data_IF_438503144757
#
_entry.id   IF_438503144757
#
_cell.length_a   1.000
_cell.length_b   1.000
_cell.length_c   1.000
_cell.angle_alpha   90.00
_cell.angle_beta   90.00
_cell.angle_gamma   90.00
#
_symmetry.space_group_name_H-M   'P 1'
#
loop_
_entity.id
_entity.type
_entity.pdbx_description
1 polymer ?
#
# COMPACT_ATOMS: atom_id res chain seq x y z
N UNK A 1 29.37 26.46 -0.02
CA UNK A 1 29.36 25.94 -1.38
C UNK A 1 28.32 25.37 -1.34
N UNK A 2 27.54 26.05 -2.78
CA UNK A 2 26.14 26.52 -3.56
C UNK A 2 25.08 25.46 -3.73
N UNK A 3 24.04 25.43 -2.69
CA UNK A 3 22.97 24.06 -2.39
C UNK A 3 22.58 24.12 -4.70
N UNK A 4 22.15 25.48 -4.59
CA UNK A 4 21.83 25.69 -5.94
C UNK A 4 22.80 24.65 -7.64
N UNK A 5 23.37 24.24 -7.10
CA UNK A 5 24.49 24.19 -8.17
C UNK A 5 23.81 22.31 -8.11
N UNK A 6 23.93 21.81 -6.83
CA UNK A 6 23.32 20.20 -6.40
C UNK A 6 22.25 20.02 -7.04
N UNK A 7 21.00 20.58 -6.39
CA UNK A 7 19.72 20.98 -7.49
C UNK A 7 19.76 20.85 -8.83
N UNK A 8 20.82 21.46 -9.21
CA UNK A 8 20.87 22.07 -11.07
C UNK A 8 21.47 20.34 -11.55
N UNK A 9 22.29 19.93 -10.89
CA UNK A 9 22.72 18.59 -11.62
C UNK A 9 21.76 17.85 -11.41
N UNK A 10 20.80 17.43 -10.03
CA UNK A 10 20.14 16.39 -9.40
C UNK A 10 19.04 16.65 -10.47
N UNK A 11 18.52 18.16 -11.04
CA UNK A 11 17.39 17.67 -11.79
C UNK A 11 18.07 17.53 -13.15
N UNK A 12 18.81 17.76 -13.71
CA UNK A 12 19.66 17.52 -14.85
C UNK A 12 19.55 15.99 -15.21
N UNK A 13 20.38 15.22 -13.65
CA UNK A 13 20.35 13.90 -14.10
C UNK A 13 19.33 13.37 -14.07
N UNK A 14 17.89 13.33 -12.99
CA UNK A 14 16.78 13.15 -13.15
C UNK A 14 15.68 13.23 -14.73
N UNK A 15 16.59 14.49 -15.18
CA UNK A 15 15.95 14.55 -16.36
C UNK A 15 16.11 13.30 -17.63
N UNK A 16 17.87 13.72 -17.46
CA UNK A 16 18.74 12.39 -18.25
C UNK A 16 18.34 11.23 -18.01
N UNK A 17 17.74 10.91 -17.21
CA UNK A 17 17.74 9.15 -16.33
C UNK A 17 16.33 8.80 -17.10
N UNK A 18 15.08 10.43 -16.76
CA UNK A 18 14.27 9.62 -17.28
C UNK A 18 13.71 9.94 -19.12
N UNK A 19 14.65 10.23 -19.92
CA UNK A 19 14.96 10.30 -21.14
C UNK A 19 15.45 8.71 -21.53
N UNK A 20 15.88 8.35 -20.88
CA UNK A 20 16.22 6.36 -21.50
C UNK A 20 15.57 5.57 -20.93
N UNK A 21 13.89 6.00 -20.51
CA UNK A 21 12.84 4.90 -20.10
C UNK A 21 11.95 4.68 -21.00
N UNK A 22 11.42 3.74 -22.00
CA UNK A 22 10.79 3.27 -22.75
C UNK A 22 9.71 1.99 -22.23
N UNK A 23 8.52 3.25 -21.57
CA UNK A 23 7.56 2.27 -21.24
C UNK A 23 6.56 1.53 -22.31
N UNK A 24 6.47 0.28 -22.04
CA UNK A 24 6.33 -0.81 -23.08
C UNK A 24 4.40 -1.24 -22.58
N UNK A 25 4.07 -0.09 -21.98
CA UNK A 25 2.43 -0.55 -21.37
C UNK A 25 1.68 -0.54 -22.62
N UNK A 26 1.55 -0.13 -23.68
CA UNK A 26 0.51 0.02 -24.51
C UNK A 26 0.77 -1.35 -25.70
N UNK A 27 1.82 -2.25 -25.20
CA UNK A 27 1.84 -3.54 -25.93
C UNK A 27 1.73 -4.98 -25.08
N UNK A 28 1.30 -4.52 -23.83
CA UNK A 28 1.01 -5.32 -23.36
C UNK A 28 -0.52 -6.08 -22.71
N UNK A 29 -1.10 -6.91 -22.28
CA UNK A 29 -2.29 -7.39 -22.26
C UNK A 29 -2.53 -6.51 -21.10
N UNK A 30 -4.12 -5.91 -21.60
CA UNK A 30 -4.72 -5.46 -20.45
C UNK A 30 -5.08 -5.81 -19.26
N UNK A 31 -5.36 -4.76 -18.49
CA UNK A 31 -6.06 -5.04 -16.96
C UNK A 31 -7.12 -6.03 -17.34
N UNK A 32 -8.07 -5.48 -17.93
CA UNK A 32 -9.09 -5.65 -18.19
C UNK A 32 -9.25 -7.48 -19.16
N UNK A 33 -8.12 -7.94 -20.00
CA UNK A 33 -7.81 -8.88 -19.88
C UNK A 33 -7.54 -10.11 -19.16
N UNK A 34 -6.83 -9.83 -18.06
CA UNK A 34 -6.45 -10.26 -16.81
C UNK A 34 -7.75 -10.54 -15.88
N UNK A 35 -8.29 -9.36 -15.52
CA UNK A 35 -9.37 -9.49 -15.24
C UNK A 35 -10.85 -10.40 -15.27
N UNK A 36 -10.35 -10.54 -17.02
CA UNK A 36 -11.72 -11.79 -17.88
C UNK A 36 -11.11 -12.96 -17.71
N UNK A 37 -9.85 -13.55 -17.77
CA UNK A 37 -9.24 -14.29 -17.51
C UNK A 37 -9.20 -15.12 -16.27
N UNK A 38 -9.73 -14.33 -14.94
CA UNK A 38 -9.90 -14.69 -13.64
C UNK A 38 -11.12 -14.94 -13.36
N UNK A 39 -12.10 -13.74 -14.12
CA UNK A 39 -13.37 -14.03 -14.21
C UNK A 39 -13.44 -12.94 -12.45
N UNK A 40 -12.91 -11.67 -12.41
CA UNK A 40 -12.82 -11.13 -10.98
C UNK A 40 -12.77 -9.76 -11.67
N UNK A 41 -12.44 -8.63 -11.18
CA UNK A 41 -12.07 -7.06 -11.28
C UNK A 41 -12.03 -7.16 -9.75
N UNK A 42 -10.54 -6.62 -10.25
CA UNK A 42 -9.49 -6.36 -8.85
C UNK A 42 -9.66 -4.89 -8.41
N UNK A 43 -9.26 -5.14 -7.27
CA UNK A 43 -9.38 -3.28 -6.30
C UNK A 43 -8.90 -3.68 -5.12
N UNK A 44 -7.66 -2.76 -4.67
CA UNK A 44 -7.41 -2.76 -3.35
C UNK A 44 -8.21 -2.15 -2.57
N UNK A 45 -8.77 -3.27 -1.42
CA UNK A 45 -8.92 -3.26 -0.42
C UNK A 45 -8.28 -3.00 1.18
N UNK A 46 -8.38 -1.43 1.71
CA UNK A 46 -7.55 -0.67 2.53
C UNK A 46 -7.84 -1.09 4.06
N UNK A 47 -7.18 -1.83 4.81
CA UNK A 47 -8.13 -1.29 6.22
C UNK A 47 -7.43 -0.45 7.20
N UNK A 48 -7.57 0.41 7.64
CA UNK A 48 -6.97 1.63 8.34
C UNK A 48 -7.72 1.74 9.80
N UNK A 49 -6.97 1.90 10.58
CA UNK A 49 -7.54 2.06 12.18
C UNK A 49 -6.35 2.20 13.03
N UNK A 50 -6.34 2.28 14.55
CA UNK A 50 -5.40 2.09 15.65
C UNK A 50 -4.46 0.61 15.48
N UNK A 51 -3.12 0.70 16.26
CA UNK A 51 -2.85 -0.55 16.65
C UNK A 51 -3.42 -1.27 17.53
N UNK A 52 -3.21 -2.50 17.37
CA UNK A 52 -4.25 -3.55 17.97
C UNK A 52 -6.14 -3.43 17.51
N UNK A 53 -6.42 -2.79 16.92
CA UNK A 53 -7.85 -2.43 16.22
C UNK A 53 -8.05 -3.70 15.40
N UNK A 54 -7.83 -4.40 15.25
CA UNK A 54 -7.84 -6.13 14.15
C UNK A 54 -7.52 -5.57 12.63
N UNK A 55 -7.32 -4.74 12.27
CA UNK A 55 -7.01 -5.00 10.97
C UNK A 55 -6.68 -5.89 9.98
N UNK A 56 -5.55 -6.66 10.49
CA UNK A 56 -4.82 -7.94 10.09
C UNK A 56 -5.41 -9.10 10.26
N UNK A 57 -6.23 -9.52 11.52
CA UNK A 57 -7.34 -10.26 11.69
C UNK A 57 -8.58 -10.26 10.48
N UNK A 58 -9.00 -9.19 9.98
CA UNK A 58 -10.31 -8.76 9.45
C UNK A 58 -9.81 -9.28 8.25
N UNK A 59 -8.40 -8.76 7.57
CA UNK A 59 -8.00 -8.42 6.39
C UNK A 59 -8.05 -10.28 6.29
N UNK A 60 -7.27 -11.29 7.01
CA UNK A 60 -7.00 -13.18 6.42
C UNK A 60 -8.71 -13.27 6.60
N UNK A 61 -9.64 -12.70 7.58
CA UNK A 61 -10.62 -13.02 7.16
C UNK A 61 -11.39 -13.14 6.45
N UNK A 62 -11.09 -11.86 5.64
CA UNK A 62 -11.62 -11.51 4.28
C UNK A 62 -10.46 -12.24 3.06
N UNK A 63 -9.67 -12.50 3.31
CA UNK A 63 -8.77 -13.37 2.49
C UNK A 63 -9.74 -14.67 2.02
N UNK A 64 -9.69 -15.42 3.63
CA UNK A 64 -10.13 -16.67 3.13
C UNK A 64 -12.03 -16.93 2.76
N UNK A 65 -12.50 -15.98 3.25
CA UNK A 65 -13.90 -15.55 2.28
C UNK A 65 -14.01 -15.41 0.77
N UNK A 66 -13.09 -15.01 0.45
CA UNK A 66 -12.63 -14.01 -0.92
C UNK A 66 -11.93 -15.82 -1.61
N UNK A 67 -11.41 -16.13 -1.22
CA UNK A 67 -10.43 -17.86 -1.37
C UNK A 67 -11.93 -18.81 -1.60
N UNK A 68 -13.08 -18.72 -0.70
CA UNK A 68 -14.04 -19.73 -0.61
C UNK A 68 -14.93 -19.13 -2.14
N UNK A 69 -14.87 -18.06 -2.45
CA UNK A 69 -15.42 -17.57 -3.75
C UNK A 69 -14.80 -17.49 -4.72
N UNK A 70 -13.90 -18.36 -4.68
CA UNK A 70 -12.57 -18.49 -6.40
C UNK A 70 -12.06 -17.73 -6.74
N UNK A 71 -11.95 -16.43 -5.78
CA UNK A 71 -11.42 -14.74 -6.48
C UNK A 71 -9.82 -14.78 -5.49
N UNK A 72 -8.98 -14.45 -6.64
CA UNK A 72 -7.47 -14.77 -6.00
C UNK A 72 -7.42 -13.41 -5.34
N UNK A 73 -6.57 -13.25 -4.34
CA UNK A 73 -6.61 -11.77 -3.89
C UNK A 73 -4.88 -11.90 -3.14
N UNK A 74 -4.58 -10.60 -2.58
CA UNK A 74 -3.28 -10.53 -1.91
C UNK A 74 -3.19 -9.98 -0.50
N UNK A 75 -2.42 -10.38 0.86
CA UNK A 75 -2.48 -9.65 1.69
C UNK A 75 -1.27 -8.90 1.52
N UNK A 76 -1.21 -7.27 2.06
CA UNK A 76 -0.28 -6.96 2.20
C UNK A 76 -0.21 -6.10 3.67
N UNK A 77 0.47 -7.26 4.23
CA UNK A 77 0.12 -6.48 5.44
C UNK A 77 1.71 -5.83 5.73
N UNK A 78 1.62 -4.80 6.78
CA UNK A 78 2.65 -3.51 7.21
C UNK A 78 3.90 -4.47 7.56
N UNK A 79 4.06 -5.33 8.22
CA UNK A 79 5.24 -6.11 8.67
C UNK A 79 5.57 -7.08 7.98
N UNK A 80 5.04 -7.58 6.87
CA UNK A 80 5.44 -8.37 6.63
C UNK A 80 5.94 -7.95 5.02
N UNK A 81 5.65 -6.56 4.51
CA UNK A 81 6.29 -5.64 4.29
C UNK A 81 7.40 -4.94 4.34
N UNK A 82 7.42 -4.65 5.41
CA UNK A 82 8.86 -4.14 5.93
C UNK A 82 9.96 -5.24 6.76
N UNK A 83 9.73 -6.45 6.46
CA UNK A 83 10.80 -7.98 6.84
C UNK A 83 11.26 -7.72 5.31
N UNK A 84 10.56 -7.43 4.37
CA UNK A 84 10.87 -7.78 2.83
C UNK A 84 11.45 -6.63 1.97
N UNK A 85 10.39 -6.15 1.23
CA UNK A 85 9.93 -5.37 0.39
C UNK A 85 10.93 -3.53 0.59
N UNK A 86 10.79 -3.34 2.02
CA UNK A 86 10.54 -1.93 2.80
C UNK A 86 11.64 -2.25 4.04
N UNK A 87 12.89 -3.07 4.01
CA UNK A 87 13.63 -3.77 5.51
C UNK A 87 14.46 -2.35 5.42
N UNK A 88 14.48 -1.95 4.37
CA UNK A 88 15.89 -0.57 4.55
C UNK A 88 15.45 0.80 4.70
N UNK A 89 13.65 0.92 5.05
CA UNK A 89 13.28 1.86 5.62
C UNK A 89 13.00 1.67 7.10
N UNK A 90 12.80 3.07 7.89
CA UNK A 90 12.82 3.24 9.56
C UNK A 90 11.35 4.05 9.97
N UNK A 91 11.55 4.61 10.89
CA UNK A 91 10.08 5.14 11.25
C UNK A 91 9.99 6.53 11.21
N UNK A 92 10.97 6.85 10.35
CA UNK A 92 10.99 8.47 10.73
C UNK A 92 9.82 9.10 9.47
N UNK A 93 9.27 10.35 9.51
CA UNK A 93 8.47 10.63 8.63
C UNK A 93 8.22 10.67 6.85
N UNK A 94 9.56 10.75 6.36
CA UNK A 94 10.19 10.21 4.87
C UNK A 94 10.12 9.04 5.00
N UNK A 95 10.20 8.07 5.85
CA UNK A 95 10.32 6.61 5.56
C UNK A 95 9.14 6.36 5.86
N UNK A 96 8.27 6.68 6.39
CA UNK A 96 6.80 6.66 6.66
C UNK A 96 5.91 6.88 5.01
N UNK A 97 6.06 8.01 4.72
CA UNK A 97 5.52 8.37 3.51
C UNK A 97 6.13 7.32 2.06
N UNK A 98 7.10 7.07 2.20
CA UNK A 98 8.39 6.14 1.27
C UNK A 98 7.15 4.49 1.30
N UNK A 99 7.67 4.41 2.65
CA UNK A 99 7.01 2.81 3.09
C UNK A 99 5.01 2.49 2.54
N UNK A 100 3.98 4.03 2.85
CA UNK A 100 3.17 4.12 2.00
C UNK A 100 3.07 4.07 0.29
N UNK A 101 4.10 5.06 -0.34
CA UNK A 101 4.39 5.32 -1.90
C UNK A 101 4.42 3.53 -2.07
N UNK A 102 5.75 3.27 -1.97
CA UNK A 102 5.86 2.03 -2.44
C UNK A 102 4.73 0.61 -1.92
N UNK A 103 4.01 0.48 -1.39
CA UNK A 103 3.02 -0.32 -0.73
C UNK A 103 1.94 -0.44 -2.05
N UNK A 104 1.60 1.45 -2.36
CA UNK A 104 0.42 1.49 -3.09
C UNK A 104 1.35 1.64 -4.28
N UNK A 105 1.88 1.28 -5.01
CA UNK A 105 3.06 1.33 -5.97
C UNK A 105 2.96 -0.84 -6.51
N UNK A 106 2.85 -1.27 -5.56
CA UNK A 106 3.20 -2.55 -5.58
C UNK A 106 1.84 -2.90 -5.62
N UNK A 107 0.53 -2.83 -5.03
CA UNK A 107 -1.44 -2.79 -5.07
C UNK A 107 -1.28 -2.78 -6.27
N UNK A 108 -0.49 -1.86 -7.30
CA UNK A 108 -1.04 -1.60 -8.53
C UNK A 108 -0.53 -2.27 -9.22
N UNK A 109 0.70 -2.87 -9.32
CA UNK A 109 1.08 -4.11 -9.97
C UNK A 109 0.42 -5.17 -10.14
N UNK A 110 -0.29 -5.28 -8.78
CA UNK A 110 -1.13 -6.53 -8.32
C UNK A 110 -2.26 -6.43 -8.93
N UNK A 111 -3.15 -5.06 -8.79
CA UNK A 111 -4.35 -4.64 -9.36
C UNK A 111 -4.48 -4.58 -10.99
N UNK A 112 -2.98 -4.39 -11.81
CA UNK A 112 -3.21 -4.39 -13.30
C UNK A 112 -2.76 -5.71 -13.60
N UNK A 113 -2.46 -6.64 -12.58
CA UNK A 113 -2.52 -8.11 -13.19
C UNK A 113 -4.13 -9.09 -12.72
N UNK A 114 -4.94 -7.90 -12.40
CA UNK A 114 -6.37 -8.78 -11.92
C UNK A 114 -6.43 -8.90 -10.51
N UNK A 115 -5.96 -9.04 -9.77
CA UNK A 115 -5.52 -9.61 -8.76
C UNK A 115 -6.20 -8.56 -7.48
N UNK A 116 -7.32 -8.68 -6.49
CA UNK A 116 -7.49 -8.08 -5.75
C UNK A 116 -6.43 -7.93 -4.26
N UNK A 117 -6.11 -6.93 -4.00
CA UNK A 117 -4.82 -6.34 -3.05
C UNK A 117 -6.27 -6.14 -2.08
N UNK A 118 -5.55 -6.81 -0.30
CA UNK A 118 -5.85 -6.66 0.92
C UNK A 118 -4.56 -5.70 1.42
N UNK A 119 -4.60 -4.40 1.97
CA UNK A 119 -3.61 -3.50 2.91
C UNK A 119 -3.99 -3.53 4.02
N UNK A 120 -2.99 -4.08 5.01
CA UNK A 120 -3.87 -3.65 6.11
C UNK A 120 -2.40 -3.23 7.06
N UNK A 121 -2.19 -1.67 7.20
CA UNK A 121 -1.41 -1.22 7.71
C UNK A 121 -1.68 0.63 8.40
N UNK A 122 -0.82 1.01 9.54
CA UNK A 122 -1.34 2.24 10.07
C UNK A 122 -0.89 2.88 9.14
N UNK A 123 -1.64 4.00 8.76
CA UNK A 123 -1.60 5.49 8.33
C UNK A 123 -2.58 6.46 8.53
N UNK A 124 -2.01 7.41 9.78
CA UNK A 124 -2.36 8.14 10.45
C UNK A 124 -3.44 9.75 10.13
N UNK A 125 -2.43 9.68 8.77
CA UNK A 125 -2.40 10.94 8.08
C UNK A 125 -3.36 11.17 6.66
N UNK A 126 -4.30 12.27 6.42
CA UNK A 126 -5.21 11.81 5.00
C UNK A 126 -4.19 12.08 3.85
N UNK A 127 -2.87 12.89 3.98
CA UNK A 127 -2.23 13.00 2.52
C UNK A 127 -1.81 11.82 2.24
N UNK A 128 -1.38 11.18 3.07
CA UNK A 128 -0.51 9.31 2.84
C UNK A 128 -1.99 8.64 2.30
N UNK A 129 -3.17 8.89 2.70
CA UNK A 129 -4.12 8.54 1.97
C UNK A 129 -4.67 8.44 0.84
N UNK A 130 -4.69 9.60 0.59
CA UNK A 130 -5.00 10.46 -0.80
C UNK A 130 -3.70 10.01 -1.70
N UNK A 131 -2.43 10.02 -1.22
CA UNK A 131 -1.24 9.74 -2.25
C UNK A 131 -1.63 8.39 -2.55
N UNK A 132 -1.79 7.38 -2.06
CA UNK A 132 -2.02 6.16 -1.90
C UNK A 132 -3.35 5.81 -3.24
N UNK A 133 -4.75 6.52 -2.82
CA UNK A 133 -5.50 6.21 -3.90
C UNK A 133 -5.36 7.18 -5.07
N UNK A 134 -4.37 7.77 -5.06
CA UNK A 134 -4.21 8.82 -6.42
C UNK A 134 -2.91 7.82 -7.36
N UNK A 135 -2.32 6.82 -6.51
CA UNK A 135 -1.34 5.55 -7.23
C UNK A 135 -1.66 4.58 -7.86
N UNK A 136 -3.15 4.17 -6.89
CA UNK A 136 -3.58 2.81 -7.34
C UNK A 136 -5.03 2.89 -8.56
N UNK A 137 -5.31 4.72 -8.40
CA UNK A 137 -6.50 5.04 -9.04
C UNK A 137 -7.48 5.29 -7.75
N UNK A 138 -8.85 6.58 -7.94
CA UNK A 138 -9.37 6.25 -6.83
C UNK A 138 -10.53 5.35 -6.77
N UNK A 139 -11.07 5.12 -8.11
CA UNK A 139 -12.36 4.01 -8.50
C UNK A 139 -11.64 2.78 -8.15
N UNK A 140 -10.84 2.11 -7.81
CA UNK A 140 -9.91 1.12 -7.62
C UNK A 140 -9.88 0.96 -6.08
N UNK A 141 -9.45 2.42 -5.24
CA UNK A 141 -9.51 2.35 -3.87
C UNK A 141 -10.49 1.93 -2.60
N UNK A 142 -11.10 0.98 -2.44
CA UNK A 142 -11.82 0.94 -1.06
C UNK A 142 -11.63 0.83 0.48
N UNK A 143 -11.31 2.37 1.11
CA UNK A 143 -11.44 2.24 2.79
C UNK A 143 -12.13 1.96 3.45
N UNK A 144 -11.74 1.16 3.89
CA UNK A 144 -12.52 0.49 4.91
C UNK A 144 -11.78 0.75 6.90
N UNK A 145 -12.51 1.75 7.80
CA UNK A 145 -12.15 2.26 8.67
C UNK A 145 -12.48 1.06 9.88
N UNK A 146 -11.79 0.13 10.07
CA UNK A 146 -11.61 -0.79 11.87
C UNK A 146 -11.90 0.13 13.12
N UNK A 147 -12.90 0.36 13.32
CA UNK A 147 -13.08 1.42 14.48
C UNK A 147 -13.58 0.73 15.54
N UNK A 148 -12.51 -0.02 16.12
CA UNK A 148 -12.11 -0.21 17.67
C UNK A 148 -12.07 0.59 19.00
N UNK A 149 -12.86 0.30 20.24
CA UNK A 149 -12.48 1.33 21.04
C UNK A 149 -10.86 1.28 21.44
N UNK A 150 -10.04 2.74 21.74
CA UNK A 150 -8.99 2.81 22.04
C UNK A 150 -8.56 1.87 23.62
N UNK A 151 -9.98 1.57 24.39
CA UNK A 151 -9.37 1.02 25.40
C UNK A 151 -9.18 -0.79 25.00
N UNK A 152 -9.92 -1.05 24.17
CA UNK A 152 -9.51 -2.44 23.83
C UNK A 152 -8.61 -2.44 23.05
N UNK A 153 -8.06 -1.24 22.13
CA UNK A 153 -7.07 -1.58 21.66
C UNK A 153 -5.44 -1.53 22.07
N UNK A 154 -5.75 -0.68 23.04
CA UNK A 154 -5.01 -0.61 24.34
C UNK A 154 -4.67 -2.60 24.91
N UNK A 155 -5.90 -2.65 25.47
CA UNK A 155 -6.13 -4.15 25.87
C UNK A 155 -5.13 -5.21 25.22
N UNK A 156 -5.32 -5.18 24.20
CA UNK A 156 -4.68 -6.06 22.97
C UNK A 156 -3.25 -6.01 23.13
N UNK A 157 -2.78 -4.90 22.94
CA UNK A 157 -0.99 -4.17 22.38
C UNK A 157 -0.25 -4.86 22.94
N UNK A 158 -0.22 -6.37 21.75
CA UNK A 158 0.68 -7.52 21.58
C UNK A 158 1.89 -7.19 21.33
N UNK A 159 2.09 -5.46 20.65
CA UNK A 159 3.25 -5.33 20.13
C UNK A 159 3.84 -4.17 21.19
N UNK A 160 3.06 -3.31 22.35
CA UNK A 160 3.44 -2.64 23.64
C UNK A 160 3.93 -1.00 22.83
N UNK A 161 3.06 -0.44 21.81
CA UNK A 161 3.20 0.26 21.00
C UNK A 161 2.29 1.37 21.61
N UNK A 162 1.53 1.25 22.66
CA UNK A 162 0.41 1.96 23.53
C UNK A 162 1.39 2.96 24.34
N UNK A 163 2.39 2.18 24.65
CA UNK A 163 3.50 2.94 25.67
C UNK A 163 4.45 4.35 25.00
N UNK A 164 4.23 3.87 23.60
CA UNK A 164 5.50 4.96 22.86
C UNK A 164 5.17 5.97 22.12
N UNK A 165 3.54 6.27 22.57
CA UNK A 165 2.98 7.19 21.88
C UNK A 165 2.32 8.33 23.41
N UNK A 166 3.19 8.34 24.42
CA UNK A 166 2.52 9.26 25.68
C UNK A 166 3.98 10.20 25.48
#
# INVERSE_FOLDING_TARGET
VNNNNIEEKLSTLNSQLSTNIYPIFDRMMTREDKERLLKQRSVMVRFTGLSGSGKSTVAIALERELHKCGLLCRILDGDNIRSGINNNLGFSAEDRVENIRRIAEVSKLFIDTGVITIAAFISPNNDLREMAASIVGKENFLEIYVSTPIEECERRDVKGLSLIHI
#
